data_IF_492156712503
#
_entry.id   IF_492156712503
#
_cell.length_a   1.000
_cell.length_b   1.000
_cell.length_c   1.000
_cell.angle_alpha   90.00
_cell.angle_beta   90.00
_cell.angle_gamma   90.00
#
_symmetry.space_group_name_H-M   'P 1'
#
loop_
_entity.id
_entity.type
_entity.pdbx_description
1 polymer ?
#
# COMPACT_ATOMS: atom_id res chain seq x y z
N UNK A 1 -13.91 9.79 8.08
CA UNK A 1 -13.98 10.62 9.43
C UNK A 1 -13.63 9.90 10.71
N UNK A 2 -12.53 9.91 11.31
CA UNK A 2 -12.43 9.18 12.25
C UNK A 2 -13.45 8.63 13.40
N UNK A 3 -13.96 6.89 13.59
CA UNK A 3 -14.33 6.80 14.11
C UNK A 3 -14.14 7.20 16.12
N UNK A 4 -12.96 7.22 15.90
CA UNK A 4 -12.33 7.27 17.47
C UNK A 4 -12.28 8.98 17.64
N UNK A 5 -12.45 9.65 18.84
CA UNK A 5 -11.80 11.23 18.67
C UNK A 5 -10.40 10.88 19.62
N UNK A 6 -9.27 11.07 18.95
CA UNK A 6 -8.08 11.18 19.42
C UNK A 6 -7.89 12.22 20.36
N UNK A 7 -7.52 12.16 21.75
CA UNK A 7 -6.61 13.52 22.59
C UNK A 7 -5.73 14.00 21.73
N UNK A 8 -5.23 15.35 22.26
CA UNK A 8 -4.39 16.12 21.25
C UNK A 8 -3.18 15.36 22.04
N UNK A 9 -2.87 14.43 22.94
CA UNK A 9 -1.18 13.73 22.86
C UNK A 9 -1.43 12.43 22.24
N UNK A 10 -2.57 12.02 21.65
CA UNK A 10 -2.92 10.62 20.91
C UNK A 10 -2.66 11.20 19.53
N UNK A 11 -2.63 12.54 19.36
CA UNK A 11 -2.98 12.88 17.83
C UNK A 11 -1.37 13.30 17.54
N UNK A 12 -0.26 13.49 18.82
CA UNK A 12 1.18 13.40 18.66
C UNK A 12 2.34 12.47 18.25
N UNK A 13 1.33 11.19 19.39
CA UNK A 13 1.47 9.98 19.08
C UNK A 13 1.38 8.82 17.87
N UNK A 14 0.28 9.72 17.46
CA UNK A 14 0.06 8.53 16.14
C UNK A 14 0.66 8.95 15.34
N UNK A 15 0.71 7.45 14.33
CA UNK A 15 1.27 7.39 12.86
C UNK A 15 2.62 6.98 12.82
N UNK A 16 3.45 6.78 11.74
CA UNK A 16 4.90 6.92 11.96
C UNK A 16 5.25 5.58 12.26
N UNK A 17 5.04 4.65 12.47
CA UNK A 17 4.75 3.24 13.54
C UNK A 17 5.56 3.55 14.29
N UNK A 18 4.99 4.83 14.67
CA UNK A 18 5.65 5.14 16.59
C UNK A 18 5.77 3.70 17.45
N UNK A 19 6.73 3.92 18.42
CA UNK A 19 6.54 2.40 19.41
C UNK A 19 5.63 3.38 20.65
N UNK A 20 4.01 3.69 20.26
CA UNK A 20 3.42 4.19 21.07
C UNK A 20 2.07 3.47 21.39
N UNK A 21 1.39 3.19 22.49
CA UNK A 21 0.19 2.90 22.91
C UNK A 21 -1.14 2.65 21.73
N UNK A 22 -0.92 4.37 21.25
CA UNK A 22 -2.38 4.61 19.79
C UNK A 22 -2.28 3.74 18.76
N UNK A 23 -0.58 3.58 18.52
CA UNK A 23 -0.22 2.60 17.11
C UNK A 23 -0.45 1.42 17.42
N UNK A 24 -0.17 0.93 18.94
CA UNK A 24 -0.41 -0.34 18.91
C UNK A 24 -1.96 -0.64 19.08
N UNK A 25 -2.20 0.03 19.58
CA UNK A 25 -4.19 -0.22 19.53
C UNK A 25 -4.09 -0.27 18.23
N UNK A 26 -4.73 0.63 17.42
CA UNK A 26 -4.86 0.76 15.72
C UNK A 26 -4.15 -0.27 15.37
N UNK A 27 -3.07 -0.77 15.18
CA UNK A 27 -2.77 -2.15 14.97
C UNK A 27 -3.55 -3.32 15.02
N UNK A 28 -3.90 -3.59 16.77
CA UNK A 28 -4.70 -4.53 17.33
C UNK A 28 -6.50 -4.35 16.58
N UNK A 29 -6.62 -3.07 16.63
CA UNK A 29 -8.13 -3.13 16.25
C UNK A 29 -8.29 -3.56 14.59
N UNK A 30 -7.30 -3.14 13.63
CA UNK A 30 -6.93 -3.24 12.43
C UNK A 30 -7.08 -4.83 12.15
N UNK A 31 -5.72 -5.59 13.04
CA UNK A 31 -5.82 -7.16 12.91
C UNK A 31 -7.09 -7.97 13.26
N UNK A 32 -7.82 -7.74 14.05
CA UNK A 32 -9.12 -7.84 14.66
C UNK A 32 -10.22 -7.85 13.38
N UNK A 33 -10.37 -6.20 12.98
CA UNK A 33 -10.93 -6.26 11.58
C UNK A 33 -10.38 -7.30 10.04
N UNK A 34 -9.56 -7.45 10.63
CA UNK A 34 -8.94 -8.51 9.20
C UNK A 34 -9.41 -9.64 9.81
N UNK A 35 -9.17 -10.29 10.92
CA UNK A 35 -9.60 -11.32 11.25
C UNK A 35 -11.28 -11.69 10.87
N UNK A 36 -12.04 -10.50 11.25
CA UNK A 36 -13.47 -10.72 11.18
C UNK A 36 -14.41 -11.03 9.78
N UNK A 37 -13.13 -9.76 8.89
CA UNK A 37 -13.71 -10.30 7.45
C UNK A 37 -12.90 -11.28 6.84
N UNK A 38 -12.01 -11.85 7.41
CA UNK A 38 -11.26 -13.38 6.54
C UNK A 38 -10.00 -12.04 5.77
N UNK A 39 -9.34 -10.99 5.60
CA UNK A 39 -8.71 -10.56 5.15
C UNK A 39 -7.14 -11.39 5.25
N UNK A 40 -6.94 -11.08 3.71
CA UNK A 40 -5.78 -11.85 3.89
C UNK A 40 -4.35 -10.56 3.54
N UNK A 41 -4.35 -9.20 2.96
CA UNK A 41 -3.80 -8.35 3.27
C UNK A 41 -4.08 -7.54 3.91
N UNK A 42 -3.36 -6.38 3.82
CA UNK A 42 -2.94 -5.20 5.31
C UNK A 42 -2.36 -4.22 4.29
N UNK A 43 -2.80 -2.91 3.65
CA UNK A 43 -2.40 -1.54 3.52
C UNK A 43 -1.95 -0.77 4.44
N UNK A 44 -0.69 -0.60 3.96
CA UNK A 44 0.01 0.54 5.22
C UNK A 44 0.17 1.71 4.70
N UNK A 45 -0.78 2.69 4.06
CA UNK A 45 -0.30 4.10 3.34
C UNK A 45 0.18 4.72 4.50
N UNK A 46 1.30 5.59 3.72
CA UNK A 46 2.06 6.20 4.74
C UNK A 46 2.22 7.89 3.82
N UNK A 47 1.79 9.00 4.97
CA UNK A 47 1.63 9.91 3.97
C UNK A 47 3.25 10.84 3.33
N UNK A 48 3.48 11.77 2.82
CA UNK A 48 4.44 12.39 2.51
C UNK A 48 5.11 13.12 3.15
N UNK A 49 4.81 12.99 4.46
CA UNK A 49 5.60 13.71 5.52
C UNK A 49 6.42 12.61 6.33
N UNK A 50 5.98 11.13 6.21
CA UNK A 50 6.44 10.25 6.19
C UNK A 50 7.89 9.86 5.27
N UNK A 51 9.27 10.27 5.52
CA UNK A 51 10.74 10.55 5.11
C UNK A 51 11.66 9.13 5.71
N UNK A 52 12.62 8.59 4.88
CA UNK A 52 13.51 8.43 5.61
C UNK A 52 14.68 8.44 6.15
N UNK A 53 14.14 9.20 7.81
CA UNK A 53 15.02 9.59 8.84
C UNK A 53 15.62 8.42 9.41
N UNK A 54 16.41 8.36 9.90
CA UNK A 54 16.86 7.32 10.99
C UNK A 54 15.62 6.88 11.88
N UNK A 55 15.12 7.96 12.44
CA UNK A 55 14.15 7.48 13.56
C UNK A 55 12.95 6.98 12.89
N UNK A 56 11.81 7.20 11.51
CA UNK A 56 11.18 6.75 10.86
C UNK A 56 11.34 5.30 10.71
N UNK A 57 12.68 5.04 10.09
CA UNK A 57 13.00 3.91 9.70
C UNK A 57 13.31 3.00 10.48
N UNK A 58 13.28 3.15 11.96
CA UNK A 58 14.01 2.49 12.88
C UNK A 58 12.48 2.08 13.69
N UNK A 59 11.60 3.34 13.36
CA UNK A 59 10.02 3.11 13.98
C UNK A 59 9.47 1.97 13.01
N UNK A 60 9.47 1.88 11.73
CA UNK A 60 9.34 0.80 11.03
C UNK A 60 9.85 -0.54 11.14
N UNK A 61 10.89 -0.66 11.27
CA UNK A 61 11.59 -1.88 11.60
C UNK A 61 11.14 -2.40 12.90
N UNK A 62 11.38 -1.59 13.85
CA UNK A 62 10.96 -2.10 15.20
C UNK A 62 9.38 -2.76 15.13
N UNK A 63 8.20 -2.03 14.32
CA UNK A 63 7.08 -2.40 14.05
C UNK A 63 6.95 -3.61 13.53
N UNK A 64 7.22 -3.42 12.20
CA UNK A 64 7.00 -5.09 11.61
C UNK A 64 7.65 -5.99 11.80
N UNK A 65 8.57 -6.24 12.69
CA UNK A 65 9.51 -6.78 13.41
C UNK A 65 8.28 -7.24 14.50
N UNK A 66 7.92 -7.01 15.26
CA UNK A 66 7.32 -6.80 16.67
C UNK A 66 5.81 -7.47 16.42
N UNK A 67 5.19 -7.12 15.56
CA UNK A 67 3.37 -7.42 15.33
C UNK A 67 3.18 -8.83 14.72
N UNK A 68 2.38 -9.75 15.70
CA UNK A 68 1.70 -10.59 15.05
C UNK A 68 1.04 -10.26 13.26
N UNK A 69 1.65 -11.37 12.60
CA UNK A 69 1.21 -11.05 11.12
C UNK A 69 0.58 -12.30 10.49
N UNK A 70 0.87 -13.45 11.25
CA UNK A 70 1.09 -14.57 10.29
C UNK A 70 -0.42 -15.03 9.55
N UNK A 71 -0.07 -15.43 8.49
CA UNK A 71 -0.38 -15.43 7.66
C UNK A 71 -1.25 -14.65 6.64
N UNK A 72 -1.02 -12.90 6.98
CA UNK A 72 -1.01 -11.57 6.43
C UNK A 72 0.32 -11.39 4.95
N UNK A 73 -0.33 -10.94 4.31
CA UNK A 73 0.25 -10.15 3.09
C UNK A 73 0.27 -8.57 3.73
N UNK A 74 1.76 -8.45 4.12
CA UNK A 74 1.54 -6.61 4.51
C UNK A 74 2.14 -5.98 3.13
N UNK A 75 1.50 -4.96 3.04
CA UNK A 75 1.33 -3.96 1.52
C UNK A 75 1.78 -2.35 2.09
N UNK A 76 3.15 -1.93 1.72
CA UNK A 76 3.14 -0.80 2.31
C UNK A 76 3.45 0.36 0.94
N UNK A 77 3.13 1.20 1.18
CA UNK A 77 2.69 2.49 -0.02
C UNK A 77 3.73 3.92 0.96
N UNK A 78 4.48 3.88 0.46
CA UNK A 78 5.51 5.17 0.58
C UNK A 78 5.20 6.58 -0.59
N UNK A 79 4.66 7.66 0.36
CA UNK A 79 3.95 8.67 -0.06
C UNK A 79 5.47 9.90 -0.15
N UNK A 80 5.98 9.79 0.92
CA UNK A 80 7.57 10.87 0.85
C UNK A 80 8.62 10.27 -0.03
N UNK A 81 9.52 11.10 -0.11
CA UNK A 81 10.50 11.19 -0.73
C UNK A 81 11.35 10.06 -0.26
N UNK A 82 11.43 8.86 -0.43
CA UNK A 82 12.31 6.84 -0.29
C UNK A 82 13.03 6.96 -1.29
N UNK A 83 14.31 6.78 -1.52
CA UNK A 83 15.05 6.10 -2.13
C UNK A 83 14.78 5.01 -2.90
N UNK A 84 15.01 4.33 -4.10
CA UNK A 84 14.21 3.32 -4.61
C UNK A 84 14.70 2.08 -4.20
N UNK A 85 16.11 2.06 -4.04
CA UNK A 85 16.97 1.19 -3.21
C UNK A 85 16.81 1.14 -2.04
N UNK A 86 16.62 1.56 -0.99
CA UNK A 86 16.17 1.55 0.25
C UNK A 86 14.98 0.97 0.77
N UNK A 87 13.99 1.17 -0.75
CA UNK A 87 12.68 0.71 -0.23
C UNK A 87 12.46 -0.68 -0.68
N UNK A 88 13.22 -1.04 -1.91
CA UNK A 88 13.59 -2.65 -1.81
C UNK A 88 14.39 -3.45 -1.01
N UNK A 89 15.08 -2.73 -0.09
CA UNK A 89 15.70 -3.35 1.03
C UNK A 89 15.01 -3.59 2.50
N UNK A 90 14.19 -2.39 2.51
CA UNK A 90 13.12 -2.73 3.72
C UNK A 90 11.75 -3.93 3.39
N UNK A 91 11.27 -3.58 1.71
CA UNK A 91 11.17 -4.54 1.27
C UNK A 91 10.84 -6.12 1.63
N UNK A 92 12.35 -5.99 1.41
CA UNK A 92 12.97 -7.52 1.28
C UNK A 92 13.11 -7.97 2.74
N UNK A 93 13.72 -6.92 3.61
CA UNK A 93 13.93 -7.13 5.28
C UNK A 93 12.97 -7.29 5.81
N UNK A 94 11.86 -6.33 5.56
CA UNK A 94 10.21 -6.71 6.41
C UNK A 94 9.36 -7.74 6.29
N UNK A 95 10.03 -8.30 4.79
CA UNK A 95 8.68 -9.01 4.02
C UNK A 95 7.08 -8.22 3.88
N UNK A 96 7.82 -7.28 3.02
CA UNK A 96 6.46 -6.36 2.59
C UNK A 96 6.66 -6.59 1.36
N UNK A 97 4.84 -5.64 0.72
CA UNK A 97 5.01 -5.76 -0.67
C UNK A 97 4.87 -4.79 -1.42
N UNK A 98 5.64 -3.70 -2.00
CA UNK A 98 5.96 -2.19 -2.64
C UNK A 98 4.68 -2.09 -3.26
N UNK A 99 3.59 -1.10 -2.53
CA UNK A 99 2.42 -0.12 -3.27
C UNK A 99 2.38 0.62 -3.78
N UNK A 100 2.63 1.06 -5.29
CA UNK A 100 2.86 1.95 -5.95
C UNK A 100 1.71 2.04 -7.67
N UNK A 101 1.86 3.47 -7.50
CA UNK A 101 1.50 3.32 -9.09
C UNK A 101 2.03 3.31 -9.70
N UNK A 102 2.05 2.22 -10.69
CA UNK A 102 3.35 1.47 -11.79
C UNK A 102 3.35 2.88 -12.44
N UNK A 103 2.86 3.71 -12.84
CA UNK A 103 2.72 4.25 -13.78
C UNK A 103 3.73 5.97 -13.30
N UNK A 104 3.99 5.82 -12.49
CA UNK A 104 4.91 6.95 -11.43
C UNK A 104 6.35 6.46 -11.30
N UNK A 105 6.20 5.14 -10.48
CA UNK A 105 7.37 4.13 -10.41
C UNK A 105 7.11 2.94 -10.54
N UNK A 106 8.45 2.27 -10.47
CA UNK A 106 8.64 0.82 -10.73
C UNK A 106 8.14 0.24 -9.65
N UNK A 107 7.53 -0.88 -9.60
CA UNK A 107 7.66 -1.71 -8.30
C UNK A 107 8.83 -2.10 -7.66
N UNK A 108 9.20 -2.32 -6.14
CA UNK A 108 10.23 -2.67 -6.46
C UNK A 108 10.06 -4.29 -5.39
N UNK A 109 9.37 -4.88 -5.67
CA UNK A 109 8.87 -6.27 -5.16
C UNK A 109 8.19 -6.56 -6.66
N UNK A 110 8.91 -6.88 -7.61
CA UNK A 110 7.91 -7.54 -9.15
C UNK A 110 7.25 -8.95 -9.09
N UNK A 111 7.73 -9.62 -8.38
CA UNK A 111 6.93 -11.07 -8.45
C UNK A 111 5.51 -10.77 -7.27
N UNK A 112 5.20 -9.77 -6.28
CA UNK A 112 4.34 -9.33 -5.35
C UNK A 112 3.58 -8.06 -5.56
N UNK A 113 2.67 -8.41 -6.87
CA UNK A 113 2.36 -6.89 -7.28
C UNK A 113 0.99 -6.14 -6.26
N UNK A 114 1.17 -5.28 -5.70
CA UNK A 114 -0.40 -4.26 -5.42
C UNK A 114 -0.08 -2.85 -5.91
N UNK A 115 -0.97 -2.91 -6.86
CA UNK A 115 -1.08 -1.61 -7.62
C UNK A 115 -1.85 -0.38 -7.07
N UNK A 116 -1.73 0.41 -6.86
CA UNK A 116 -3.15 1.54 -6.79
C UNK A 116 -2.90 3.03 -7.42
N UNK A 117 -3.58 2.73 -8.49
CA UNK A 117 -3.67 4.03 -9.51
C UNK A 117 -4.72 4.83 -9.12
N UNK A 118 -3.83 6.10 -8.74
CA UNK A 118 -4.61 7.42 -8.93
C UNK A 118 -4.97 8.07 -9.68
N UNK A 119 -5.19 8.29 -11.12
CA UNK A 119 -5.01 8.68 -12.18
C UNK A 119 -3.47 9.71 -12.79
N UNK A 120 -3.43 9.72 -14.39
CA UNK A 120 -2.25 9.91 -14.07
C UNK A 120 -1.61 11.61 -13.96
N UNK A 121 -2.86 12.30 -13.85
CA UNK A 121 -2.79 13.59 -14.05
C UNK A 121 -4.02 14.10 -12.65
N UNK A 122 -3.93 12.88 -11.82
CA UNK A 122 -5.04 13.33 -10.53
C UNK A 122 -6.24 12.26 -10.96
N UNK A 123 -6.90 12.68 -9.39
CA UNK A 123 -7.88 11.62 -9.58
C UNK A 123 -9.09 11.71 -10.47
N UNK A 124 -9.25 12.76 -11.32
CA UNK A 124 -10.45 12.72 -12.57
C UNK A 124 -9.48 12.67 -13.54
N UNK A 125 -8.59 12.22 -14.09
CA UNK A 125 -7.84 11.19 -14.99
C UNK A 125 -8.87 9.76 -15.26
N UNK A 126 -8.99 10.02 -16.75
CA UNK A 126 -9.74 8.47 -16.93
C UNK A 126 -8.47 7.60 -18.12
N UNK A 127 -8.60 6.47 -17.54
CA UNK A 127 -7.45 5.77 -18.36
C UNK A 127 -7.62 5.58 -19.92
N UNK A 128 -6.71 5.68 -20.57
CA UNK A 128 -7.41 5.25 -22.03
C UNK A 128 -6.94 3.69 -22.03
N UNK A 129 -7.65 3.07 -22.98
CA UNK A 129 -7.41 1.24 -23.20
C UNK A 129 -6.12 1.10 -23.38
N UNK A 130 -5.68 1.78 -24.26
CA UNK A 130 -3.73 1.53 -24.65
C UNK A 130 -3.27 1.48 -23.18
N UNK A 131 -3.16 2.58 -22.02
CA UNK A 131 -2.49 2.67 -21.19
C UNK A 131 -2.89 0.95 -20.31
N UNK A 132 -4.23 0.89 -20.24
CA UNK A 132 -4.76 -0.31 -19.31
C UNK A 132 -4.11 -1.60 -19.95
N UNK A 133 -3.86 -1.46 -21.24
CA UNK A 133 -2.91 -2.77 -22.06
C UNK A 133 -1.76 -2.75 -21.68
N UNK A 134 -1.25 -1.48 -21.31
CA UNK A 134 0.38 -1.40 -20.87
C UNK A 134 0.58 -1.68 -19.36
N UNK A 135 -0.70 -2.03 -18.34
CA UNK A 135 -0.72 -2.21 -16.96
C UNK A 135 -0.18 -3.66 -16.89
N UNK A 136 -1.24 -4.23 -18.41
CA UNK A 136 -1.36 -5.86 -18.46
C UNK A 136 -0.30 -6.16 -17.86
N UNK A 137 0.85 -5.59 -19.07
CA UNK A 137 2.24 -5.78 -19.33
C UNK A 137 3.32 -6.02 -17.96
N UNK A 138 2.78 -4.77 -17.09
CA UNK A 138 3.43 -4.90 -16.51
C UNK A 138 2.79 -5.54 -14.87
N UNK A 139 2.06 -6.74 -15.06
CA UNK A 139 2.04 -7.60 -14.07
C UNK A 139 2.37 -8.91 -14.09
N UNK A 140 3.17 -9.47 -13.18
CA UNK A 140 3.56 -11.13 -13.17
C UNK A 140 2.97 -11.98 -13.69
N UNK A 141 3.42 -12.62 -14.56
CA UNK A 141 2.80 -14.27 -14.80
C UNK A 141 2.69 -14.98 -14.08
N UNK A 142 1.19 -15.50 -13.72
CA UNK A 142 1.01 -16.64 -13.04
C UNK A 142 1.23 -16.29 -10.90
N UNK A 143 1.52 -14.84 -11.11
CA UNK A 143 1.48 -14.83 -9.46
C UNK A 143 0.44 -13.72 -9.03
N UNK A 144 0.15 -13.72 -7.55
CA UNK A 144 -1.27 -13.24 -7.25
C UNK A 144 -1.18 -11.77 -7.11
N UNK A 145 -1.87 -11.10 -7.90
CA UNK A 145 -1.93 -9.42 -8.22
C UNK A 145 -2.59 -8.72 -7.80
N UNK A 146 -2.78 -7.54 -7.05
CA UNK A 146 -3.50 -6.34 -6.83
C UNK A 146 -3.77 -5.56 -7.90
N UNK A 147 -5.11 -4.94 -8.28
CA UNK A 147 -4.74 -3.85 -9.12
C UNK A 147 -5.90 -2.91 -8.51
N UNK A 148 -6.18 -1.63 -8.36
CA UNK A 148 -6.99 -0.67 -7.49
C UNK A 148 -6.75 0.24 -8.49
N UNK A 149 -7.75 0.44 -8.94
CA UNK A 149 -8.49 1.79 -9.11
C UNK A 149 -8.99 2.66 -8.26
N UNK A 150 -8.36 4.23 -8.44
CA UNK A 150 -8.86 5.10 -6.77
C UNK A 150 -8.66 6.44 -7.53
N UNK A 151 -9.47 6.36 -8.72
CA UNK A 151 -9.75 7.75 -9.61
C UNK A 151 -11.66 7.88 -9.88
N UNK A 152 -11.74 9.03 -10.59
CA UNK A 152 -13.18 9.16 -10.30
C UNK A 152 -13.95 7.89 -11.05
N UNK A 153 -13.28 7.34 -12.16
CA UNK A 153 -13.95 6.48 -13.36
C UNK A 153 -13.60 4.91 -12.59
N UNK A 154 -12.69 4.91 -12.04
CA UNK A 154 -12.49 3.33 -11.35
C UNK A 154 -13.39 2.51 -11.49
N UNK A 155 -14.09 2.30 -11.27
CA UNK A 155 -15.42 0.94 -11.66
C UNK A 155 -15.49 1.04 -13.43
N UNK A 156 -15.28 2.14 -13.97
CA UNK A 156 -15.01 1.86 -15.91
C UNK A 156 -13.94 1.49 -15.87
N UNK A 157 -12.65 1.91 -15.48
CA UNK A 157 -11.39 1.53 -16.13
C UNK A 157 -11.21 0.65 -15.13
N UNK A 158 -11.62 -0.51 -14.18
CA UNK A 158 -11.49 -1.65 -13.49
C UNK A 158 -12.26 -2.99 -14.49
N UNK A 159 -13.61 -2.37 -15.09
CA UNK A 159 -13.98 -3.48 -16.17
C UNK A 159 -13.52 -2.89 -17.27
N UNK A 160 -12.77 -2.75 -18.22
CA UNK A 160 -12.17 -2.44 -19.00
C UNK A 160 -10.60 -3.24 -18.60
N UNK A 161 -10.24 -2.85 -17.36
CA UNK A 161 -8.91 -3.60 -17.21
C UNK A 161 -9.31 -5.62 -17.13
N UNK A 162 -10.35 -5.49 -16.51
CA UNK A 162 -10.78 -7.04 -16.54
C UNK A 162 -11.06 -7.62 -17.80
N UNK A 163 -11.71 -6.97 -18.49
CA UNK A 163 -11.75 -7.76 -20.02
C UNK A 163 -10.86 -7.95 -20.73
N UNK A 164 -9.38 -6.95 -20.37
CA UNK A 164 -8.70 -7.25 -21.49
C UNK A 164 -7.72 -8.21 -20.47
N UNK A 165 -7.68 -8.32 -19.05
CA UNK A 165 -7.01 -9.91 -18.89
C UNK A 165 -7.95 -10.80 -19.26
N UNK A 166 -9.24 -11.04 -19.22
CA UNK A 166 -10.30 -11.98 -19.93
C UNK A 166 -9.72 -12.12 -21.54
N UNK A 167 -9.32 -11.39 -22.06
CA UNK A 167 -8.92 -12.04 -23.72
C UNK A 167 -9.62 -11.74 -24.47
N UNK A 168 -10.83 -10.61 -23.77
CA UNK A 168 -11.81 -9.82 -24.65
C UNK A 168 -11.69 -8.79 -25.29
#
# INVERSE_FOLDING_TARGET
>A
RLRIKLSEQDRKEAGFFKPTAIVDQAWQLTLASAKALRATTILFQCPASFTPTAEHISHMVDFFTRIERTGLRLCWEPRGKWEQELVRDLCQDLDLWHVVDPFVNATMTPAQCYFRLHGRQGWRYQYEQQELTDLVELLPTNQPSYVFFNNVYMRQDALVFKNLLEGE
#
